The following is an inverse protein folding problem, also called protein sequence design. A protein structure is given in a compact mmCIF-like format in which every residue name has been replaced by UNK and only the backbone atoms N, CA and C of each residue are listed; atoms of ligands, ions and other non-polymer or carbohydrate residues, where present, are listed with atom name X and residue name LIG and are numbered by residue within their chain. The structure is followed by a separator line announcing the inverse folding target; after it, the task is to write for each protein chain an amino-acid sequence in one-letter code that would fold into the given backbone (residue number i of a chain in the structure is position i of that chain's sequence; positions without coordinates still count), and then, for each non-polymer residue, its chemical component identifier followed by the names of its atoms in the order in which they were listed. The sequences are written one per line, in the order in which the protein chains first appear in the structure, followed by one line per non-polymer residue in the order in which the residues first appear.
data_IF_440094014079
#
_entry.id   IF_440094014079
#
_cell.length_a   1.000
_cell.length_b   1.000
_cell.length_c   1.000
_cell.angle_alpha   90.00
_cell.angle_beta   90.00
_cell.angle_gamma   90.00
#
_symmetry.space_group_name_H-M   'P 1'
#
loop_
_entity.id
_entity.type
_entity.pdbx_description
1 polymer ?
#
# COMPACT_ATOMS: atom_id res chain seq x y z
N UNK A 1 -44.28 37.36 -24.28
CA UNK A 1 -45.40 36.80 -25.18
C UNK A 1 -44.01 35.69 -25.28
N UNK A 2 -44.67 34.20 -25.93
CA UNK A 2 -43.90 32.96 -26.31
C UNK A 2 -43.25 32.47 -24.97
N UNK A 3 -43.36 31.51 -24.29
CA UNK A 3 -44.13 30.25 -24.31
C UNK A 3 -43.43 29.11 -25.47
N UNK A 4 -42.41 27.81 -25.56
CA UNK A 4 -42.67 26.92 -26.11
C UNK A 4 -42.53 25.74 -25.41
N UNK A 5 -43.77 25.07 -25.03
CA UNK A 5 -43.94 23.75 -24.43
C UNK A 5 -43.42 22.72 -25.33
N UNK A 6 -43.00 21.77 -25.08
CA UNK A 6 -43.04 20.44 -26.25
C UNK A 6 -43.09 19.20 -25.53
N UNK A 7 -44.16 18.64 -25.46
CA UNK A 7 -44.76 17.26 -25.39
C UNK A 7 -44.47 16.22 -26.27
N UNK A 8 -43.80 15.08 -26.22
CA UNK A 8 -44.30 13.76 -26.62
C UNK A 8 -43.30 12.58 -26.01
N UNK A 9 -43.65 11.53 -24.89
CA UNK A 9 -45.18 10.62 -25.44
C UNK A 9 -45.03 9.73 -26.67
N UNK A 10 -44.67 8.40 -26.83
CA UNK A 10 -45.65 7.12 -27.13
C UNK A 10 -44.04 6.38 -26.59
N UNK A 11 -43.82 5.33 -26.05
CA UNK A 11 -45.08 3.92 -26.11
C UNK A 11 -44.27 3.08 -26.61
N UNK A 12 -44.35 1.71 -26.07
CA UNK A 12 -44.02 0.64 -26.47
C UNK A 12 -42.74 -0.48 -25.92
N UNK A 13 -43.53 -0.77 -24.79
CA UNK A 13 -43.99 -2.27 -24.34
C UNK A 13 -43.71 -3.48 -24.89
N UNK A 14 -43.16 -4.32 -23.91
CA UNK A 14 -43.29 -5.71 -24.67
C UNK A 14 -42.24 -7.01 -24.31
N UNK A 15 -42.11 -7.44 -23.26
CA UNK A 15 -42.07 -8.80 -23.11
C UNK A 15 -40.65 -9.36 -22.85
N UNK A 16 -40.77 -9.98 -21.32
CA UNK A 16 -40.72 -11.53 -21.10
C UNK A 16 -40.05 -12.67 -21.62
N UNK A 17 -39.21 -13.38 -20.80
CA UNK A 17 -38.19 -14.01 -21.39
C UNK A 17 -36.66 -13.74 -20.61
N UNK A 18 -36.14 -14.38 -19.42
CA UNK A 18 -36.58 -16.32 -19.12
C UNK A 18 -35.29 -17.13 -19.67
N UNK A 19 -33.67 -17.15 -19.11
CA UNK A 19 -33.01 -18.56 -19.17
C UNK A 19 -31.76 -17.95 -19.28
N UNK A 20 -31.14 -18.20 -17.80
CA UNK A 20 -29.70 -18.83 -17.89
C UNK A 20 -29.09 -19.50 -19.26
N UNK A 21 -27.84 -19.56 -19.00
CA UNK A 21 -26.59 -20.07 -19.25
C UNK A 21 -25.43 -19.54 -20.18
N UNK A 22 -24.70 -18.93 -19.35
CA UNK A 22 -23.02 -19.16 -19.62
C UNK A 22 -22.81 -19.84 -21.13
N UNK A 23 -21.86 -19.21 -21.66
CA UNK A 23 -20.68 -20.04 -22.18
C UNK A 23 -20.40 -19.19 -23.35
N UNK A 24 -18.96 -18.36 -23.01
CA UNK A 24 -17.92 -18.01 -24.60
C UNK A 24 -17.27 -19.14 -25.03
N UNK A 25 -17.71 -18.72 -26.64
CA UNK A 25 -17.19 -19.57 -27.37
C UNK A 25 -15.65 -19.68 -27.44
N UNK A 26 -15.06 -20.94 -27.31
CA UNK A 26 -13.88 -21.46 -27.77
C UNK A 26 -12.96 -21.09 -28.60
N UNK A 27 -12.00 -20.26 -28.21
CA UNK A 27 -10.86 -20.40 -29.54
C UNK A 27 -10.56 -21.62 -29.90
N UNK A 28 -11.06 -22.17 -31.55
CA UNK A 28 -10.42 -23.15 -31.97
C UNK A 28 -9.29 -22.40 -32.61
N UNK A 29 -7.95 -23.07 -31.92
CA UNK A 29 -6.46 -23.46 -32.16
C UNK A 29 -6.46 -24.84 -33.33
N UNK A 30 -6.42 -23.74 -34.54
CA UNK A 30 -5.91 -24.73 -35.58
C UNK A 30 -4.30 -25.30 -34.85
N UNK A 31 -4.16 -27.05 -34.95
CA UNK A 31 -2.98 -27.64 -34.54
C UNK A 31 -3.09 -28.38 -35.88
N UNK A 32 -1.91 -28.77 -36.49
CA UNK A 32 -1.99 -29.29 -36.83
C UNK A 32 -1.31 -31.06 -36.88
N UNK A 33 -1.65 -31.99 -37.53
CA UNK A 33 -1.11 -33.50 -37.05
C UNK A 33 -0.05 -33.53 -37.48
N UNK A 34 0.01 -33.98 -36.24
CA UNK A 34 1.12 -35.07 -35.68
C UNK A 34 2.32 -35.16 -34.24
N UNK A 35 1.69 -34.12 -33.56
CA UNK A 35 2.32 -33.95 -32.40
C UNK A 35 1.26 -34.51 -31.19
N UNK A 36 1.72 -35.07 -30.55
CA UNK A 36 0.81 -35.12 -29.09
C UNK A 36 1.17 -33.90 -28.34
N UNK A 37 0.18 -33.42 -27.89
CA UNK A 37 -0.06 -32.23 -26.87
C UNK A 37 0.28 -33.02 -25.86
N UNK A 38 1.45 -33.04 -24.82
CA UNK A 38 0.78 -33.32 -23.12
C UNK A 38 0.14 -32.25 -22.81
N UNK A 39 -0.74 -32.40 -22.10
CA UNK A 39 -1.72 -30.83 -20.90
C UNK A 39 -0.51 -31.18 -19.95
N UNK A 40 0.05 -29.42 -19.76
CA UNK A 40 1.05 -29.25 -19.13
C UNK A 40 -0.31 -28.79 -18.22
N UNK A 41 -0.60 -29.88 -17.52
CA UNK A 41 -1.05 -29.16 -15.68
C UNK A 41 0.56 -28.69 -15.03
N UNK A 42 0.12 -26.90 -15.24
CA UNK A 42 0.36 -26.24 -14.35
C UNK A 42 0.07 -26.60 -12.38
N UNK A 43 0.55 -26.55 -12.28
CA UNK A 43 -0.18 -26.84 -10.72
C UNK A 43 -0.22 -25.11 -10.34
N UNK A 44 -1.77 -25.41 -10.11
CA UNK A 44 -1.80 -24.11 -9.40
C UNK A 44 -0.86 -23.86 -8.09
N UNK A 45 -0.12 -22.83 -7.68
CA UNK A 45 0.50 -22.16 -6.65
C UNK A 45 -0.64 -22.59 -5.40
N UNK A 46 0.05 -23.23 -4.38
CA UNK A 46 -0.79 -23.19 -3.42
C UNK A 46 -1.59 -21.84 -2.74
N UNK A 47 -3.06 -21.50 -2.29
CA UNK A 47 -3.02 -20.55 -1.73
C UNK A 47 -2.15 -20.26 -0.82
N UNK A 48 -1.35 -18.96 -1.27
CA UNK A 48 -0.78 -17.90 0.18
C UNK A 48 -1.13 -17.68 0.80
N UNK A 49 -0.49 -17.64 2.17
CA UNK A 49 -1.43 -17.43 3.77
C UNK A 49 -2.22 -16.03 3.32
N UNK A 50 -3.43 -16.40 3.97
CA UNK A 50 -4.40 -15.61 3.71
C UNK A 50 -3.79 -13.48 4.41
N UNK A 51 -3.84 -12.80 3.78
CA UNK A 51 -3.18 -11.29 4.00
C UNK A 51 -3.43 -11.28 5.39
N UNK A 52 -2.50 -11.45 6.48
CA UNK A 52 -2.86 -11.03 7.82
C UNK A 52 -3.91 -9.46 7.96
N UNK A 53 -4.97 -10.15 8.40
CA UNK A 53 -6.19 -8.76 8.46
C UNK A 53 -4.97 -7.72 9.22
N UNK A 54 -5.20 -6.18 8.62
CA UNK A 54 -4.29 -5.34 8.52
C UNK A 54 -5.02 -4.80 9.91
N UNK A 55 -3.79 -4.73 11.02
CA UNK A 55 -3.95 -4.32 12.18
C UNK A 55 -4.69 -3.00 12.32
N UNK A 56 -5.69 -2.83 12.75
CA UNK A 56 -6.70 -1.65 12.13
C UNK A 56 -6.05 -0.36 13.63
N UNK A 57 -5.45 0.62 13.11
CA UNK A 57 -4.56 1.22 13.80
C UNK A 57 -6.35 2.61 14.67
N UNK A 58 -6.31 2.77 15.53
CA UNK A 58 -7.02 4.16 16.03
C UNK A 58 -6.33 5.51 15.31
N UNK A 59 -6.99 6.21 14.85
CA UNK A 59 -6.75 7.52 14.35
C UNK A 59 -6.56 8.55 15.85
N UNK A 60 -5.70 8.22 16.54
CA UNK A 60 -5.18 8.51 17.69
C UNK A 60 -4.88 10.53 17.81
N UNK A 61 -4.70 10.92 16.47
CA UNK A 61 -4.38 12.44 16.20
C UNK A 61 -5.86 13.35 16.45
N UNK A 62 -7.14 12.34 16.24
CA UNK A 62 -8.64 13.09 16.68
C UNK A 62 -9.31 13.02 17.91
N UNK A 63 -8.30 11.74 18.94
CA UNK A 63 -8.39 11.30 20.01
C UNK A 63 -8.63 12.77 20.83
N UNK A 64 -9.91 12.74 21.54
CA UNK A 64 -9.77 14.17 22.82
C UNK A 64 -9.54 13.64 24.00
N UNK A 65 -9.80 12.62 24.45
CA UNK A 65 -9.06 11.55 25.55
C UNK A 65 -7.51 11.56 25.57
N UNK A 66 -7.16 12.19 26.24
CA UNK A 66 -5.20 12.38 26.89
C UNK A 66 -5.07 10.74 26.73
N UNK A 67 -5.54 9.82 27.72
CA UNK A 67 -5.27 8.58 27.63
C UNK A 67 -5.17 7.59 26.84
N UNK A 68 -6.38 7.80 26.00
CA UNK A 68 -6.79 7.00 24.76
C UNK A 68 -5.97 7.39 23.50
N UNK A 69 -5.39 8.64 22.87
CA UNK A 69 -4.59 9.62 22.29
C UNK A 69 -2.95 8.95 22.72
N UNK A 70 -2.65 8.61 24.22
CA UNK A 70 -1.35 8.10 24.04
C UNK A 70 -1.05 6.75 23.49
N UNK A 71 -2.27 5.73 24.39
CA UNK A 71 -2.39 4.81 24.12
C UNK A 71 -2.61 4.10 22.56
N UNK A 72 -2.74 5.04 21.73
CA UNK A 72 -3.44 4.59 20.15
C UNK A 72 -1.94 5.39 19.61
N UNK A 73 -0.94 6.46 20.32
CA UNK A 73 -0.24 6.65 19.78
C UNK A 73 1.40 5.36 20.05
N UNK A 74 1.43 5.02 20.88
CA UNK A 74 2.14 4.18 21.64
C UNK A 74 1.63 2.73 20.70
N UNK A 75 0.47 2.30 20.66
CA UNK A 75 0.69 1.01 19.73
C UNK A 75 1.19 1.31 18.24
N UNK A 76 0.52 2.33 17.64
CA UNK A 76 1.28 3.11 16.22
C UNK A 76 2.92 2.69 16.19
N UNK A 77 3.48 3.21 17.31
CA UNK A 77 4.89 3.14 17.14
C UNK A 77 5.86 1.80 17.75
N UNK A 78 4.71 1.46 18.31
CA UNK A 78 5.15 -0.58 18.59
C UNK A 78 5.32 -0.89 17.17
N UNK A 79 3.82 -1.16 16.56
CA UNK A 79 3.92 -2.01 15.41
C UNK A 79 4.90 -1.20 14.47
N UNK A 80 5.03 0.41 14.30
CA UNK A 80 6.08 0.35 13.62
C UNK A 80 7.79 -0.14 13.33
N UNK A 81 7.86 -0.15 14.83
CA UNK A 81 9.35 -0.39 15.62
C UNK A 81 9.35 -2.08 15.08
N UNK A 82 8.33 -3.04 15.17
CA UNK A 82 8.12 -4.08 15.26
C UNK A 82 8.29 -4.67 13.68
N UNK A 83 7.46 -3.72 12.95
CA UNK A 83 7.77 -4.07 11.02
C UNK A 83 9.07 -3.69 10.84
N UNK A 84 9.82 -2.66 11.16
CA UNK A 84 11.06 -1.91 10.69
C UNK A 84 12.31 -3.06 11.09
N UNK A 85 13.08 -2.73 9.61
CA UNK A 85 14.15 -3.52 9.35
C UNK A 85 15.16 -2.92 8.95
N UNK A 86 16.66 -2.59 10.00
CA UNK A 86 17.19 -2.25 8.96
C UNK A 86 17.65 -2.84 7.83
N UNK A 87 17.67 -1.86 6.44
CA UNK A 87 17.93 -3.18 5.21
C UNK A 87 19.30 -3.47 4.82
N UNK A 88 19.28 -4.78 4.63
CA UNK A 88 20.58 -5.19 3.86
C UNK A 88 21.44 -4.37 3.17
N UNK A 89 20.32 -3.60 2.70
CA UNK A 89 21.50 -2.45 1.20
C UNK A 89 21.66 -1.70 1.55
N UNK A 90 21.24 -0.90 3.31
CA UNK A 90 22.10 -0.21 3.58
C UNK A 90 23.22 -0.17 4.23
N UNK A 91 23.48 -1.61 4.73
CA UNK A 91 24.92 -1.86 4.91
C UNK A 91 25.84 -1.64 4.29
N UNK A 92 26.91 -1.29 4.49
CA UNK A 92 28.34 -1.35 4.05
C UNK A 92 28.56 -2.41 3.16
N UNK A 93 28.77 -2.59 1.64
CA UNK A 93 29.26 -4.16 1.25
C UNK A 93 30.65 -4.87 1.97
N UNK A 94 30.78 -5.56 1.60
CA UNK A 94 32.26 -6.75 2.28
C UNK A 94 33.14 -5.77 1.62
N UNK A 95 32.83 -5.18 0.28
CA UNK A 95 34.38 -4.52 -0.57
C UNK A 95 34.64 -3.30 0.20
N UNK A 96 33.61 -2.64 1.12
CA UNK A 96 34.15 -0.91 1.61
C UNK A 96 33.65 -1.24 3.28
N UNK A 97 34.00 -2.21 4.29
CA UNK A 97 33.57 -1.90 5.71
C UNK A 97 33.72 -0.82 6.41
N UNK A 98 34.33 -0.22 5.90
CA UNK A 98 35.00 1.39 6.34
C UNK A 98 33.56 2.43 6.09
N UNK A 99 32.92 1.99 4.88
CA UNK A 99 32.16 3.07 4.93
C UNK A 99 30.33 3.28 5.90
N UNK A 100 30.18 4.44 6.05
CA UNK A 100 29.52 4.99 6.91
C UNK A 100 28.56 3.99 6.94
N UNK A 101 27.63 4.03 7.73
CA UNK A 101 25.73 3.05 8.35
C UNK A 101 25.11 4.23 8.21
N UNK A 102 24.33 4.87 7.53
CA UNK A 102 23.13 5.82 7.82
C UNK A 102 22.56 5.07 9.07
N UNK A 103 22.54 6.47 9.64
CA UNK A 103 21.70 6.47 11.27
C UNK A 103 21.24 7.68 11.36
N UNK A 104 20.05 7.87 12.46
CA UNK A 104 19.14 8.87 12.21
C UNK A 104 17.69 8.74 12.00
N UNK A 105 16.79 9.72 11.40
CA UNK A 105 15.46 9.60 11.46
C UNK A 105 15.21 10.40 10.00
N UNK A 106 14.11 9.54 9.79
CA UNK A 106 13.73 9.99 8.25
C UNK A 106 12.06 9.79 8.92
N UNK A 107 11.74 11.84 8.23
CA UNK A 107 10.58 12.20 8.24
C UNK A 107 9.53 11.96 7.15
N UNK A 108 8.59 11.29 7.13
CA UNK A 108 7.55 10.90 6.27
C UNK A 108 6.36 11.41 6.50
N UNK A 109 5.75 11.45 5.81
CA UNK A 109 4.46 12.09 5.36
C UNK A 109 3.40 10.78 4.96
N UNK A 110 2.60 11.03 5.74
CA UNK A 110 1.40 9.76 5.18
C UNK A 110 0.34 11.00 4.94
N UNK A 111 -0.50 9.88 3.89
CA UNK A 111 -1.73 10.85 3.71
C UNK A 111 -2.55 9.09 4.26
N UNK A 112 -3.62 9.72 5.03
CA UNK A 112 -4.77 8.71 5.23
C UNK A 112 -5.43 8.83 4.69
N UNK A 113 -6.50 8.02 3.86
CA UNK A 113 -7.71 8.42 3.05
C UNK A 113 -8.92 8.02 4.14
N UNK A 114 -10.13 8.46 3.67
CA UNK A 114 -11.52 8.01 4.51
C UNK A 114 -11.81 6.44 4.74
N UNK A 115 -10.88 5.98 4.13
CA UNK A 115 -11.11 4.34 3.93
C UNK A 115 -10.02 3.55 5.38
N UNK A 116 -9.36 4.67 5.47
CA UNK A 116 -8.14 3.68 6.43
C UNK A 116 -6.41 3.76 5.85
N UNK A 117 -7.40 3.40 4.26
CA UNK A 117 -5.60 3.02 3.37
C UNK A 117 -4.66 4.56 3.92
N UNK A 118 -3.53 3.97 3.49
CA UNK A 118 -1.88 5.26 3.48
C UNK A 118 -2.36 5.40 2.09
N UNK A 119 -1.95 6.49 1.79
CA UNK A 119 -1.70 6.63 -0.52
C UNK A 119 -0.36 6.23 -0.80
N UNK A 120 0.09 5.24 -1.59
CA UNK A 120 1.33 4.81 -2.01
C UNK A 120 1.87 5.81 -3.02
N UNK A 121 3.18 5.63 -3.00
CA UNK A 121 4.40 5.61 -1.85
C UNK A 121 3.76 7.04 -0.84
N UNK A 122 3.92 6.49 0.87
CA UNK A 122 4.64 7.08 1.49
C UNK A 122 5.52 8.64 0.84
N UNK A 123 5.32 9.80 1.17
CA UNK A 123 6.40 10.36 1.23
C UNK A 123 7.84 11.04 2.15
N UNK A 124 8.62 10.66 1.38
CA UNK A 124 9.40 11.30 2.59
C UNK A 124 9.88 12.86 2.35
N UNK A 125 9.62 13.42 3.43
CA UNK A 125 9.87 14.60 3.45
C UNK A 125 11.25 15.07 3.74
N UNK A 126 12.15 14.75 4.93
CA UNK A 126 13.20 14.97 5.10
C UNK A 126 14.34 14.24 5.76
N UNK A 127 15.51 13.42 5.91
CA UNK A 127 16.49 12.75 6.49
C UNK A 127 17.08 13.63 7.53
N UNK A 128 17.31 13.52 8.40
CA UNK A 128 17.67 14.18 9.46
C UNK A 128 18.79 12.81 10.55
N UNK A 129 19.97 12.58 9.59
CA UNK A 129 20.96 11.64 10.01
C UNK A 129 22.10 12.53 10.55
N UNK A 130 22.82 11.38 11.43
CA UNK A 130 24.09 11.48 12.11
C UNK A 130 25.16 12.37 11.01
N UNK A 131 25.15 12.17 9.77
CA UNK A 131 26.24 13.01 9.20
C UNK A 131 25.56 13.10 7.78
N UNK A 132 25.83 14.28 7.15
CA UNK A 132 25.27 14.91 5.86
C UNK A 132 24.99 13.92 4.86
N UNK A 133 24.00 13.77 4.28
CA UNK A 133 23.63 12.52 2.98
C UNK A 133 24.36 12.37 1.85
N UNK A 134 25.63 13.55 1.56
CA UNK A 134 26.76 13.24 1.02
C UNK A 134 27.82 12.21 1.81
N UNK A 135 27.84 11.65 2.76
CA UNK A 135 28.46 10.87 3.13
C UNK A 135 28.39 9.28 3.18
N UNK A 136 26.94 8.64 2.24
CA UNK A 136 26.48 7.89 2.76
C UNK A 136 26.34 7.79 1.26
N UNK A 137 26.37 6.21 0.40
CA UNK A 137 25.52 5.69 -0.76
C UNK A 137 24.53 6.00 -0.76
N UNK A 138 24.61 6.69 -1.96
CA UNK A 138 22.96 6.49 -2.57
C UNK A 138 21.87 5.26 -2.51
N UNK A 139 22.25 4.20 -2.61
CA UNK A 139 21.87 2.94 -2.71
C UNK A 139 20.91 3.17 -1.04
N UNK A 140 22.37 3.22 -0.16
CA UNK A 140 22.08 3.03 1.54
C UNK A 140 20.79 4.02 1.51
N UNK A 141 20.75 5.09 1.45
CA UNK A 141 19.78 5.98 1.09
C UNK A 141 18.31 5.55 0.77
N UNK A 142 18.77 4.59 -0.20
CA UNK A 142 17.19 4.71 -1.16
C UNK A 142 16.54 3.87 -0.56
N UNK A 143 17.66 2.68 0.20
CA UNK A 143 17.49 0.99 0.77
C UNK A 143 16.56 1.62 1.60
N UNK A 144 16.76 2.74 2.76
CA UNK A 144 16.44 3.28 3.98
C UNK A 144 14.89 3.89 3.68
N UNK A 145 14.66 4.57 2.74
CA UNK A 145 13.33 5.53 2.18
C UNK A 145 12.79 4.19 1.54
N UNK A 146 13.14 2.95 1.33
CA UNK A 146 11.96 2.15 0.62
C UNK A 146 11.23 1.10 1.95
N UNK A 147 12.56 0.92 3.03
CA UNK A 147 11.66 0.68 3.81
C UNK A 147 10.72 1.42 4.65
N UNK A 148 10.98 2.59 5.07
CA UNK A 148 10.36 3.36 5.50
C UNK A 148 9.07 3.72 4.53
N UNK A 149 8.77 3.80 3.49
CA UNK A 149 7.84 3.61 2.81
C UNK A 149 6.63 2.41 2.80
N UNK A 150 7.48 0.99 2.76
CA UNK A 150 6.83 -0.33 3.20
C UNK A 150 6.50 -0.54 4.18
N UNK A 151 7.11 0.04 5.36
CA UNK A 151 6.14 -0.15 6.67
C UNK A 151 4.96 1.06 7.12
N UNK A 152 5.14 1.89 6.75
CA UNK A 152 4.15 2.96 6.93
C UNK A 152 2.78 2.98 5.84
N UNK A 153 3.35 3.04 4.07
CA UNK A 153 2.49 2.54 3.26
C UNK A 153 1.67 1.02 3.99
N UNK A 154 2.25 0.11 4.72
CA UNK A 154 1.60 -1.04 4.66
C UNK A 154 0.34 -0.75 6.08
N UNK A 155 0.66 0.22 6.93
CA UNK A 155 -0.36 0.58 7.67
C UNK A 155 -1.99 0.74 7.44
N UNK A 156 -2.92 0.54 8.12
CA UNK A 156 -4.23 0.84 8.45
C UNK A 156 -4.95 1.27 9.30
N UNK A 157 -5.71 2.37 9.19
CA UNK A 157 -6.37 3.00 10.35
C UNK A 157 -7.69 2.62 10.21
N UNK A 158 -8.50 3.07 11.51
CA UNK A 158 -10.24 2.82 11.64
C UNK A 158 -10.82 3.85 10.75
N UNK A 159 -11.56 3.55 9.71
CA UNK A 159 -12.29 4.15 9.00
C UNK A 159 -13.39 5.22 9.22
N UNK A 160 -12.71 6.77 8.65
CA UNK A 160 -13.21 8.14 9.26
C UNK A 160 -14.25 9.24 8.50
N UNK A 161 -15.32 9.34 8.65
CA UNK A 161 -15.73 10.33 8.00
C UNK A 161 -15.41 11.70 7.75
N UNK A 162 -14.11 12.00 7.69
CA UNK A 162 -13.33 13.29 7.77
C UNK A 162 -12.36 12.44 6.35
N UNK A 163 -12.08 13.92 6.04
CA UNK A 163 -11.48 14.23 4.45
C UNK A 163 -10.38 13.56 4.57
N UNK A 164 -9.10 13.58 3.44
CA UNK A 164 -7.94 12.93 3.43
C UNK A 164 -7.09 13.94 4.90
N UNK A 165 -6.48 12.91 6.00
CA UNK A 165 -5.70 13.19 6.98
C UNK A 165 -4.36 13.55 6.39
N UNK A 166 -3.59 14.25 6.44
CA UNK A 166 -2.06 13.96 6.11
C UNK A 166 -1.36 13.91 7.93
N UNK A 167 -0.16 13.20 8.43
CA UNK A 167 0.52 13.39 9.31
C UNK A 167 2.34 13.03 8.99
N UNK A 168 2.91 13.79 9.71
CA UNK A 168 4.44 13.53 9.81
C UNK A 168 4.86 12.60 10.67
N UNK A 169 5.49 11.55 10.30
CA UNK A 169 5.84 10.49 11.14
C UNK A 169 7.56 10.15 11.07
N UNK A 170 8.59 10.54 12.18
CA UNK A 170 9.60 10.24 12.23
C UNK A 170 9.85 8.83 12.51
N UNK A 171 11.19 7.93 11.59
CA UNK A 171 10.89 6.92 11.43
C UNK A 171 12.89 6.62 12.08
N UNK A 172 12.75 6.13 13.13
CA UNK A 172 14.53 6.24 13.34
C UNK A 172 14.71 4.08 12.71
N UNK A 173 16.53 5.23 12.20
CA UNK A 173 17.15 3.89 12.04
C UNK A 173 18.55 3.53 13.00
N UNK A 174 18.73 2.61 13.52
CA UNK A 174 19.53 2.23 14.66
C UNK A 174 20.32 1.20 14.02
N UNK A 175 21.74 1.29 14.42
CA UNK A 175 22.20 -0.06 14.26
C UNK A 175 22.28 -0.55 15.05
N UNK A 176 21.59 -2.25 15.62
CA UNK A 176 21.86 -2.82 17.17
C UNK A 176 23.37 -3.57 17.26
#
# INVERSE_FOLDING_TARGET
MSQGLGHQLLRGALLLGGGLLASTPARAQYAAPGFPMLPLHRPLPPPGPPPEDPANLPRFWHERDAERQAAGRNRFFELVMARAQYPEAAKPPATQPAAAMPTGRILVVLLVRPDGSVRQPPRISRRELEQPESAYPPAALRALDAEAQRVLGALHFVRSRSLLDSLVVPMRFQTR
#
